data_IF_879349055742
#
_entry.id   IF_879349055742
#
_cell.length_a   1.000
_cell.length_b   1.000
_cell.length_c   1.000
_cell.angle_alpha   90.00
_cell.angle_beta   90.00
_cell.angle_gamma   90.00
#
_symmetry.space_group_name_H-M   'P 1'
#
loop_
_entity.id
_entity.type
_entity.pdbx_description
1 polymer ?
#
# COMPACT_ATOMS: atom_id res chain seq x y z
N UNK A 1 15.90 -14.22 -5.02
CA UNK A 1 15.26 -14.17 -3.65
C UNK A 1 13.74 -13.77 -4.44
N UNK A 2 12.26 -14.47 -4.23
CA UNK A 2 11.47 -14.07 -4.58
C UNK A 2 10.61 -13.18 -3.69
N UNK A 3 10.68 -12.19 -3.94
CA UNK A 3 10.06 -10.91 -3.20
C UNK A 3 8.66 -11.14 -3.18
N UNK A 4 8.57 -11.33 -1.67
CA UNK A 4 6.57 -11.67 -1.52
C UNK A 4 5.90 -10.23 -1.64
N UNK A 5 4.69 -10.34 -2.68
CA UNK A 5 4.69 -8.63 -2.53
C UNK A 5 2.78 -8.97 -2.38
N UNK A 6 2.25 -8.38 -1.20
CA UNK A 6 1.53 -9.13 -0.95
C UNK A 6 -0.11 -8.42 -1.71
N UNK A 7 0.15 -7.13 -1.79
CA UNK A 7 -0.59 -6.45 -2.89
C UNK A 7 -1.10 -7.81 -4.56
N UNK A 8 0.14 -8.05 -4.58
CA UNK A 8 0.06 -8.75 -6.29
C UNK A 8 -0.39 -10.37 -5.63
N UNK A 9 -0.15 -10.84 -4.76
CA UNK A 9 -0.78 -12.03 -3.96
C UNK A 9 -2.21 -11.65 -3.95
N UNK A 10 -2.36 -10.82 -3.32
CA UNK A 10 -4.34 -10.65 -3.19
C UNK A 10 -4.71 -10.75 -4.59
N UNK A 11 -4.39 -9.65 -5.39
CA UNK A 11 -5.27 -9.38 -6.69
C UNK A 11 -5.25 -11.19 -7.52
N UNK A 12 -3.85 -11.55 -7.21
CA UNK A 12 -3.93 -13.18 -7.66
C UNK A 12 -5.41 -14.07 -7.03
N UNK A 13 -5.35 -13.63 -6.15
CA UNK A 13 -6.47 -14.14 -5.30
C UNK A 13 -8.46 -13.80 -5.47
N UNK A 14 -7.99 -12.60 -6.32
CA UNK A 14 -9.69 -11.79 -7.03
C UNK A 14 -9.90 -10.83 -6.35
N UNK A 15 -8.67 -9.91 -5.39
CA UNK A 15 -9.13 -9.00 -4.54
C UNK A 15 -8.96 -8.05 -5.44
N UNK A 16 -9.76 -6.77 -5.22
CA UNK A 16 -9.20 -5.57 -5.95
C UNK A 16 -8.35 -5.13 -4.93
N UNK A 17 -6.96 -4.32 -5.67
CA UNK A 17 -6.40 -4.19 -4.89
C UNK A 17 -5.45 -2.63 -4.69
N UNK A 18 -5.63 -1.71 -3.81
CA UNK A 18 -4.57 -0.29 -4.26
C UNK A 18 -3.23 -0.73 -3.35
N UNK A 19 -2.35 -0.39 -3.96
CA UNK A 19 -0.88 -0.44 -3.41
C UNK A 19 -0.10 0.99 -2.63
N UNK A 20 -0.27 1.41 -1.59
CA UNK A 20 0.47 2.12 -1.35
C UNK A 20 2.24 2.47 -0.97
N UNK A 21 2.64 3.47 -1.03
CA UNK A 21 4.60 3.32 -0.66
C UNK A 21 4.77 4.89 -1.05
N UNK A 22 5.77 4.72 -0.27
CA UNK A 22 5.92 6.27 -0.10
C UNK A 22 7.56 6.51 -1.29
N UNK A 23 7.76 5.52 -1.64
CA UNK A 23 9.14 5.21 -2.54
C UNK A 23 8.39 5.07 -3.77
N UNK A 24 9.09 5.74 -4.68
CA UNK A 24 8.55 5.83 -6.21
C UNK A 24 9.01 4.80 -6.66
N UNK A 25 10.12 4.30 -6.30
CA UNK A 25 11.06 2.85 -7.16
C UNK A 25 10.32 1.68 -6.17
N UNK A 26 9.75 1.40 -5.21
CA UNK A 26 9.29 0.66 -4.72
C UNK A 26 7.97 0.20 -5.59
N UNK A 27 7.15 1.49 -5.60
CA UNK A 27 5.64 1.12 -6.80
C UNK A 27 6.26 1.03 -8.48
N UNK A 28 7.45 1.20 -8.80
CA UNK A 28 7.70 1.19 -10.00
C UNK A 28 8.48 -0.22 -9.96
N UNK A 29 8.61 -0.73 -9.20
CA UNK A 29 8.70 -2.62 -9.17
C UNK A 29 7.74 -3.17 -8.86
N UNK A 30 7.02 -2.77 -7.89
CA UNK A 30 5.33 -3.45 -7.58
C UNK A 30 4.80 -3.69 -9.45
N UNK A 31 4.85 -2.08 -9.90
CA UNK A 31 3.59 -2.20 -11.12
C UNK A 31 4.14 -3.07 -12.09
N UNK A 32 5.24 -3.32 -12.41
CA UNK A 32 6.22 -4.26 -13.36
C UNK A 32 6.06 -5.31 -13.06
N UNK A 33 6.29 -5.71 -11.43
CA UNK A 33 6.03 -7.60 -11.17
C UNK A 33 4.28 -7.99 -11.48
N UNK A 34 3.25 -7.01 -11.26
CA UNK A 34 1.92 -6.92 -11.30
C UNK A 34 1.76 -7.54 -12.92
N UNK A 35 2.37 -6.44 -13.76
CA UNK A 35 2.26 -7.07 -15.25
C UNK A 35 2.88 -8.25 -15.28
N UNK A 36 4.09 -8.69 -15.38
CA UNK A 36 4.53 -10.10 -15.74
C UNK A 36 3.59 -11.00 -15.02
N UNK A 37 2.95 -10.92 -14.11
CA UNK A 37 1.85 -11.76 -13.88
C UNK A 37 0.56 -11.99 -14.14
N UNK A 38 -0.22 -10.62 -15.02
CA UNK A 38 -1.05 -10.70 -15.52
C UNK A 38 -2.41 -10.32 -14.92
N UNK A 39 -2.02 -9.59 -13.63
CA UNK A 39 -2.90 -9.34 -12.41
C UNK A 39 -3.21 -7.47 -12.35
N UNK A 40 -4.15 -7.10 -11.72
CA UNK A 40 -4.74 -5.83 -12.01
C UNK A 40 -4.77 -5.82 -10.74
N UNK A 41 -3.43 -4.37 -10.11
CA UNK A 41 -3.62 -3.63 -9.24
C UNK A 41 -2.98 -2.36 -9.54
N UNK A 42 -3.87 -1.45 -8.49
CA UNK A 42 -3.27 0.21 -8.30
C UNK A 42 -2.38 0.02 -7.29
N UNK A 43 -1.31 1.08 -8.03
CA UNK A 43 -0.57 1.62 -6.96
C UNK A 43 -0.42 3.05 -7.08
N UNK A 44 -0.15 3.35 -5.78
CA UNK A 44 -0.29 4.76 -5.57
C UNK A 44 1.11 5.42 -4.87
N UNK A 45 1.57 6.45 -4.84
CA UNK A 45 2.90 6.74 -4.44
C UNK A 45 2.09 8.18 -3.48
N UNK A 46 2.51 7.89 -2.09
CA UNK A 46 1.57 8.59 -0.92
C UNK A 46 2.81 8.21 -0.04
N UNK A 47 2.95 9.70 1.01
CA UNK A 47 3.25 9.28 2.67
C UNK A 47 1.97 8.76 3.53
N UNK A 48 2.04 7.55 4.05
CA UNK A 48 0.95 7.63 5.29
C UNK A 48 1.44 8.72 6.29
N UNK A 49 1.90 9.06 6.91
CA UNK A 49 2.00 10.26 7.51
C UNK A 49 1.51 11.73 7.25
N UNK A 50 2.13 12.28 5.91
CA UNK A 50 0.99 13.44 4.70
C UNK A 50 -0.34 13.09 4.70
N UNK A 51 -0.63 13.66 3.79
CA UNK A 51 -2.14 14.00 3.47
C UNK A 51 -1.71 12.43 2.49
N UNK A 52 -3.45 12.35 2.60
CA UNK A 52 -4.00 10.76 1.68
C UNK A 52 -4.81 11.46 0.53
N UNK A 53 -5.36 12.06 0.07
CA UNK A 53 -5.91 12.70 -0.71
C UNK A 53 -6.02 12.13 -2.10
N UNK A 54 -5.30 11.07 -2.22
CA UNK A 54 -4.77 10.44 -3.97
C UNK A 54 -6.01 9.44 -3.46
N UNK A 55 -5.75 8.67 -2.63
CA UNK A 55 -6.59 7.44 -1.76
C UNK A 55 -8.37 8.08 -1.54
N UNK A 56 -9.19 7.95 -2.07
CA UNK A 56 -10.23 8.50 -2.53
C UNK A 56 -11.65 7.28 -2.02
N UNK A 57 -11.10 6.24 -2.21
CA UNK A 57 -11.91 4.67 -1.79
C UNK A 57 -12.10 4.68 -0.59
N UNK A 58 -12.82 3.59 -0.25
CA UNK A 58 -13.06 2.85 1.37
C UNK A 58 -13.12 1.82 0.71
N UNK A 59 -12.50 1.09 1.75
CA UNK A 59 -11.51 -0.56 1.70
C UNK A 59 -12.40 -1.40 2.80
N UNK A 60 -12.57 -2.66 2.26
CA UNK A 60 -13.45 -3.68 3.32
C UNK A 60 -12.36 -3.77 4.65
N UNK A 61 -10.87 -3.81 3.93
CA UNK A 61 -9.79 -4.08 5.05
C UNK A 61 -8.52 -3.71 4.56
N UNK A 62 -7.64 -3.12 5.57
CA UNK A 62 -6.59 -3.07 5.29
C UNK A 62 -5.69 -3.53 5.83
N UNK A 63 -4.51 -3.96 5.10
CA UNK A 63 -2.89 -4.77 5.73
C UNK A 63 -1.64 -3.77 5.82
N UNK A 64 -1.12 -3.92 6.73
CA UNK A 64 -0.14 -3.03 7.42
C UNK A 64 0.74 -4.44 7.70
N UNK A 65 2.34 -4.66 6.98
CA UNK A 65 3.04 -5.01 8.03
C UNK A 65 4.44 -5.01 7.35
N UNK A 66 4.97 -4.33 8.86
CA UNK A 66 6.44 -4.24 9.23
C UNK A 66 6.33 -2.53 8.82
N UNK A 67 5.49 -1.67 8.50
CA UNK A 67 5.50 -0.70 8.32
C UNK A 67 5.35 0.13 9.73
N UNK A 68 4.52 -0.14 10.91
CA UNK A 68 4.11 0.69 12.30
C UNK A 68 5.17 0.37 12.70
N UNK A 69 6.57 -0.33 12.41
CA UNK A 69 8.27 -0.17 13.62
C UNK A 69 8.78 0.88 13.14
N UNK A 70 8.42 1.41 12.14
CA UNK A 70 9.50 2.71 11.44
C UNK A 70 9.29 3.91 11.82
N UNK A 71 7.74 3.78 12.04
CA UNK A 71 7.49 5.24 12.56
C UNK A 71 7.47 5.75 14.19
N UNK A 72 7.90 6.98 14.42
CA UNK A 72 8.25 6.85 15.35
C UNK A 72 7.17 7.13 16.51
N UNK A 73 6.97 6.55 17.70
CA UNK A 73 6.00 6.55 18.50
C UNK A 73 5.07 7.76 18.61
N UNK A 74 5.37 9.28 18.29
CA UNK A 74 4.67 10.37 18.93
C UNK A 74 4.09 10.29 17.14
N UNK A 75 4.41 9.86 16.26
CA UNK A 75 3.67 10.11 15.09
C UNK A 75 2.60 8.24 14.52
N UNK A 76 2.57 7.68 15.27
CA UNK A 76 1.70 6.54 15.35
C UNK A 76 0.45 6.92 15.18
N UNK A 77 -0.13 7.98 16.32
CA UNK A 77 -1.76 8.16 16.29
C UNK A 77 -1.99 8.87 15.34
N UNK A 78 -1.17 9.51 14.12
CA UNK A 78 -1.32 10.58 13.40
C UNK A 78 -1.11 9.67 12.16
N UNK A 79 -0.24 8.43 11.96
CA UNK A 79 -0.80 7.34 11.23
C UNK A 79 -2.10 6.30 11.17
N UNK A 80 -2.43 6.31 12.37
CA UNK A 80 -3.76 5.68 12.40
C UNK A 80 -4.73 6.54 11.93
N UNK A 81 -4.97 7.93 12.52
CA UNK A 81 -5.52 8.43 11.88
C UNK A 81 -5.42 8.92 10.61
N UNK A 82 -5.06 9.07 9.94
CA UNK A 82 -4.80 9.15 8.33
C UNK A 82 -5.23 7.55 7.71
N UNK A 83 -4.88 6.70 8.18
CA UNK A 83 -5.34 5.19 6.98
C UNK A 83 -7.09 5.04 7.43
N UNK A 84 -7.54 5.38 8.83
CA UNK A 84 -8.69 5.54 9.06
C UNK A 84 -9.47 6.33 7.98
N UNK A 85 -9.10 7.69 8.16
CA UNK A 85 -9.60 8.99 7.57
C UNK A 85 -9.75 8.74 5.96
N UNK A 86 -8.20 7.71 5.53
CA UNK A 86 -8.51 7.91 4.05
C UNK A 86 -9.47 7.41 3.29
#
# INVERSE_FOLDING_TARGET
>A
MRRRQLAIYLADQGFEVIGVDSSPTAIKIATENAQKRGVGCRFIIADLLGDLHEVKETFNFGYDWKFLHHIFPEDREKYVKNVYNS
#
